data_IF_971118043487
#
_entry.id   IF_971118043487
#
_cell.length_a   1.000
_cell.length_b   1.000
_cell.length_c   1.000
_cell.angle_alpha   90.00
_cell.angle_beta   90.00
_cell.angle_gamma   90.00
#
_symmetry.space_group_name_H-M   'P 1'
#
loop_
_entity.id
_entity.type
_entity.pdbx_description
1 polymer ?
#
# COMPACT_ATOMS: atom_id res chain seq x y z
N UNK A 1 -5.38 -15.42 16.84
CA UNK A 1 -5.26 -17.01 15.58
C UNK A 1 -3.79 -16.07 15.20
N UNK A 2 -3.02 -17.01 15.24
CA UNK A 2 -1.96 -16.99 14.27
C UNK A 2 -1.62 -17.62 13.14
N UNK A 3 -1.75 -16.62 11.91
CA UNK A 3 -1.90 -17.12 10.65
C UNK A 3 -0.77 -18.09 10.00
N UNK A 4 -0.60 -18.82 9.03
CA UNK A 4 0.45 -19.43 8.83
C UNK A 4 0.84 -18.60 7.36
N UNK A 5 2.48 -18.50 7.38
CA UNK A 5 2.81 -17.54 6.35
C UNK A 5 2.24 -17.40 5.04
N UNK A 6 2.12 -18.70 4.80
CA UNK A 6 0.91 -19.28 3.34
C UNK A 6 0.35 -18.20 3.32
N UNK A 7 -0.70 -18.46 4.66
CA UNK A 7 -2.22 -17.73 4.42
C UNK A 7 -1.69 -15.95 4.06
N UNK A 8 -0.74 -16.00 4.61
CA UNK A 8 -0.31 -14.05 5.20
C UNK A 8 -0.06 -13.73 3.48
N UNK A 9 1.03 -14.55 2.92
CA UNK A 9 1.29 -14.19 1.25
C UNK A 9 0.09 -14.21 0.26
N UNK A 10 -0.73 -15.02 0.35
CA UNK A 10 -2.10 -15.62 0.08
C UNK A 10 -3.13 -14.00 -0.05
N UNK A 11 -3.25 -13.60 0.93
CA UNK A 11 -3.63 -12.17 1.24
C UNK A 11 -2.97 -10.99 1.09
N UNK A 12 -2.06 -10.91 1.16
CA UNK A 12 -1.04 -9.82 0.33
C UNK A 12 -1.10 -9.94 -1.17
N UNK A 13 -1.24 -11.29 -1.89
CA UNK A 13 -1.53 -11.41 -3.02
C UNK A 13 -2.96 -10.75 -3.23
N UNK A 14 -4.34 -11.58 -2.73
CA UNK A 14 -5.59 -10.80 -3.19
C UNK A 14 -6.00 -9.60 -2.33
N UNK A 15 -4.78 -9.06 -1.32
CA UNK A 15 -5.49 -7.62 -1.11
C UNK A 15 -4.72 -6.69 -2.51
N UNK A 16 -3.45 -6.70 -2.92
CA UNK A 16 -3.11 -5.96 -3.97
C UNK A 16 -3.70 -6.38 -5.07
N UNK A 17 -4.37 -7.34 -5.28
CA UNK A 17 -5.06 -7.73 -6.56
C UNK A 17 -6.50 -6.69 -6.38
N UNK A 18 -7.03 -6.73 -5.48
CA UNK A 18 -8.31 -5.67 -4.78
C UNK A 18 -7.69 -4.75 -5.65
N UNK A 19 -6.60 -3.89 -4.46
CA UNK A 19 -6.30 -2.99 -5.07
C UNK A 19 -6.32 -2.18 -6.47
N UNK A 20 -5.97 -2.80 -7.14
CA UNK A 20 -6.13 -2.62 -8.71
C UNK A 20 -6.88 -2.63 -9.31
N UNK A 21 -7.73 -3.86 -8.96
CA UNK A 21 -9.40 -4.06 -9.78
C UNK A 21 -9.87 -2.75 -9.47
N UNK A 22 -10.04 -2.11 -8.09
CA UNK A 22 -10.80 -1.20 -7.82
C UNK A 22 -10.43 0.06 -8.27
N UNK A 23 -8.77 0.59 -7.76
CA UNK A 23 -7.74 1.88 -8.18
C UNK A 23 -7.96 1.80 -10.11
N UNK A 24 -7.03 0.65 -10.39
CA UNK A 24 -6.94 1.28 -11.51
C UNK A 24 -7.61 0.73 -12.69
N UNK A 25 -9.19 -0.24 -11.94
CA UNK A 25 -10.44 -0.21 -12.84
C UNK A 25 -11.42 1.30 -13.12
N UNK A 26 -10.96 1.79 -11.27
CA UNK A 26 -11.27 3.68 -11.54
C UNK A 26 -11.21 4.37 -12.62
N UNK A 27 -9.58 4.38 -13.21
CA UNK A 27 -8.60 4.83 -13.62
C UNK A 27 -9.40 4.48 -15.60
N UNK A 28 -9.83 2.94 -15.35
CA UNK A 28 -9.79 2.64 -16.81
C UNK A 28 -11.23 3.20 -17.30
N UNK A 29 -12.30 3.13 -16.06
CA UNK A 29 -13.79 3.69 -16.54
C UNK A 29 -13.46 5.15 -16.36
N UNK A 30 -12.64 5.81 -16.07
CA UNK A 30 -12.37 7.72 -16.21
C UNK A 30 -11.55 8.24 -18.02
N UNK A 31 -10.78 7.27 -18.24
CA UNK A 31 -9.80 7.56 -19.25
C UNK A 31 -9.98 7.06 -20.56
N UNK A 32 -10.59 5.18 -20.30
CA UNK A 32 -11.27 4.63 -21.40
C UNK A 32 -11.89 5.07 -22.38
N UNK A 33 -12.20 5.35 -23.71
CA UNK A 33 -12.91 6.05 -24.79
C UNK A 33 -14.45 5.19 -24.33
N UNK A 34 -15.65 5.85 -24.26
CA UNK A 34 -16.92 4.93 -24.60
C UNK A 34 -17.09 4.30 -23.50
N UNK A 35 -16.49 4.16 -22.16
CA UNK A 35 -16.81 3.61 -20.68
C UNK A 35 -18.31 4.59 -20.31
N UNK A 36 -19.29 3.65 -19.67
CA UNK A 36 -20.16 5.20 -18.91
C UNK A 36 -19.40 6.02 -17.87
N UNK A 37 -18.35 6.08 -17.06
CA UNK A 37 -17.71 6.66 -16.77
C UNK A 37 -16.52 7.49 -17.30
N UNK A 38 -16.33 7.62 -18.74
CA UNK A 38 -15.73 8.28 -19.62
C UNK A 38 -15.58 9.60 -19.10
N UNK A 39 -14.64 10.87 -18.79
CA UNK A 39 -14.05 12.10 -17.96
C UNK A 39 -15.15 12.37 -16.86
N UNK A 40 -15.19 11.25 -16.59
CA UNK A 40 -16.37 11.81 -14.88
C UNK A 40 -15.21 12.22 -13.71
N UNK A 41 -13.93 12.51 -14.08
CA UNK A 41 -13.41 13.61 -13.36
C UNK A 41 -13.07 12.41 -12.10
N UNK A 42 -11.73 13.11 -11.43
CA UNK A 42 -10.56 12.84 -10.53
C UNK A 42 -10.54 12.17 -9.50
N UNK A 43 -12.31 12.40 -9.00
CA UNK A 43 -12.41 12.06 -7.75
C UNK A 43 -12.70 10.77 -7.67
N UNK A 44 -13.94 10.12 -9.27
CA UNK A 44 -13.67 8.57 -9.31
C UNK A 44 -12.22 7.81 -9.26
N UNK A 45 -11.39 8.72 -9.64
CA UNK A 45 -10.14 7.90 -9.52
C UNK A 45 -9.28 7.74 -7.93
N UNK A 46 -9.83 8.98 -7.14
CA UNK A 46 -9.41 8.85 -5.99
C UNK A 46 -10.50 8.41 -4.93
N UNK A 47 -11.62 8.05 -5.51
CA UNK A 47 -12.75 6.71 -4.05
C UNK A 47 -12.08 5.64 -4.81
N UNK A 48 -11.75 5.57 -6.16
CA UNK A 48 -11.26 4.36 -6.44
C UNK A 48 -9.85 3.58 -6.07
N UNK A 49 -9.18 4.20 -5.60
CA UNK A 49 -7.66 3.66 -4.74
C UNK A 49 -8.10 4.06 -3.46
N UNK A 50 -8.68 5.20 -2.61
CA UNK A 50 -9.47 4.71 -1.31
C UNK A 50 -10.08 3.68 -0.86
N UNK A 51 -11.02 3.13 -1.57
CA UNK A 51 -12.02 2.03 -1.51
C UNK A 51 -10.70 0.89 -1.72
N UNK A 52 -9.91 0.44 -3.13
CA UNK A 52 -8.99 -0.28 -3.31
C UNK A 52 -8.07 -0.56 -2.02
N UNK A 53 -8.01 0.54 -1.28
CA UNK A 53 -6.94 0.31 -0.18
C UNK A 53 -7.55 -0.24 1.18
N UNK A 54 -8.97 0.31 1.55
CA UNK A 54 -10.09 0.09 2.70
C UNK A 54 -10.24 -1.04 2.75
N UNK A 55 -10.51 -1.54 1.50
CA UNK A 55 -11.63 -2.87 1.58
C UNK A 55 -10.67 -4.27 1.93
N UNK A 56 -9.40 -4.47 0.92
CA UNK A 56 -8.83 -5.14 1.70
C UNK A 56 -8.50 -5.32 2.96
N UNK A 57 -7.96 -4.18 3.80
CA UNK A 57 -7.40 -3.32 5.02
C UNK A 57 -8.40 -4.26 5.92
N UNK A 58 -9.86 -3.51 5.79
CA UNK A 58 -11.02 -4.30 6.14
C UNK A 58 -10.98 -6.06 6.52
N UNK A 59 -10.26 -6.79 5.06
CA UNK A 59 -10.52 -7.98 5.28
C UNK A 59 -9.58 -8.66 5.91
N UNK A 60 -8.04 -7.86 5.61
CA UNK A 60 -6.99 -8.70 6.16
C UNK A 60 -6.06 -8.33 7.13
N UNK A 61 -6.41 -7.37 7.13
CA UNK A 61 -5.37 -6.50 8.06
C UNK A 61 -5.29 -6.89 9.07
N UNK A 62 -5.98 -7.95 9.59
CA UNK A 62 -5.76 -8.99 10.98
C UNK A 62 -4.95 -10.38 10.53
N UNK A 63 -4.41 -10.60 8.87
CA UNK A 63 -4.22 -12.11 8.69
C UNK A 63 -2.66 -11.40 8.51
N UNK A 64 -2.38 -10.82 7.25
CA UNK A 64 -1.12 -10.31 7.25
C UNK A 64 -0.31 -9.04 7.03
N UNK A 65 -1.67 -8.03 8.52
CA UNK A 65 -1.65 -6.56 8.24
C UNK A 65 -1.75 -5.83 7.15
N UNK A 66 -1.64 -6.32 5.62
CA UNK A 66 -2.35 -5.87 4.44
C UNK A 66 -1.51 -4.65 4.27
N UNK A 67 0.00 -5.20 4.12
CA UNK A 67 1.07 -4.03 3.43
C UNK A 67 0.64 -3.89 1.91
N UNK A 68 0.28 -4.61 0.72
CA UNK A 68 -0.27 -4.14 -0.29
C UNK A 68 0.66 -3.58 -1.16
N UNK A 69 1.93 -3.00 -0.43
CA UNK A 69 2.70 -2.44 -0.83
C UNK A 69 4.25 -2.29 -0.15
N UNK A 70 5.32 -2.69 -1.19
CA UNK A 70 6.36 -3.05 -1.19
C UNK A 70 7.06 -1.71 -0.25
N UNK A 71 6.94 -0.79 -0.70
CA UNK A 71 7.59 0.15 0.37
C UNK A 71 7.31 0.36 1.51
N UNK A 72 6.44 0.22 1.77
CA UNK A 72 5.59 -0.18 3.49
C UNK A 72 6.05 -1.33 3.69
N UNK A 73 6.48 -2.40 3.66
CA UNK A 73 7.28 -3.63 3.71
C UNK A 73 8.07 -3.56 4.21
N UNK A 74 9.29 -2.52 3.50
CA UNK A 74 10.71 -2.35 3.29
C UNK A 74 10.71 -1.01 4.30
N UNK A 75 10.10 -0.19 4.67
CA UNK A 75 9.90 0.74 6.02
C UNK A 75 10.00 0.09 7.11
N UNK A 76 9.19 -1.38 7.50
CA UNK A 76 8.42 -1.92 8.48
C UNK A 76 9.94 -2.78 8.86
N UNK A 77 10.85 -3.42 7.49
CA UNK A 77 12.06 -3.84 7.65
C UNK A 77 13.27 -2.93 8.34
N UNK A 78 13.41 -2.16 7.73
CA UNK A 78 14.31 -1.64 8.36
C UNK A 78 14.24 -1.11 9.49
N UNK A 79 13.09 -0.77 9.99
CA UNK A 79 12.77 -0.27 11.03
C UNK A 79 12.32 -1.58 12.31
N UNK A 80 12.82 -3.06 11.86
CA UNK A 80 12.16 -3.98 12.83
C UNK A 80 11.18 -4.31 13.11
N UNK A 81 9.97 -3.81 12.74
CA UNK A 81 8.73 -3.93 12.71
C UNK A 81 8.35 -5.00 11.86
N UNK A 82 9.31 -5.64 11.16
CA UNK A 82 8.21 -6.89 10.04
C UNK A 82 9.78 -7.85 9.81
N UNK A 83 9.83 -9.13 9.64
CA UNK A 83 11.21 -9.79 9.94
C UNK A 83 11.59 -9.86 8.33
N UNK A 84 12.87 -9.52 7.62
CA UNK A 84 13.51 -9.50 6.84
C UNK A 84 13.41 -10.84 5.77
N UNK A 85 13.31 -12.10 6.79
CA UNK A 85 13.17 -13.32 6.25
C UNK A 85 11.98 -13.70 5.33
N UNK A 86 10.76 -12.61 5.63
CA UNK A 86 9.62 -12.45 4.95
C UNK A 86 9.39 -11.30 3.93
N UNK A 87 9.77 -10.25 3.89
CA UNK A 87 9.80 -9.50 2.96
C UNK A 87 9.94 -9.68 1.17
N UNK A 88 11.13 -10.94 1.03
CA UNK A 88 11.01 -11.03 -0.55
C UNK A 88 9.40 -11.76 -0.61
N UNK A 89 9.05 -12.52 0.53
CA UNK A 89 7.73 -13.34 -0.44
C UNK A 89 6.72 -12.89 -0.51
N UNK A 90 6.78 -11.46 0.38
CA UNK A 90 5.84 -10.17 0.48
C UNK A 90 5.29 -9.67 -1.01
N UNK A 91 6.63 -8.75 -1.24
CA UNK A 91 7.00 -8.39 -2.46
C UNK A 91 6.18 -9.08 -3.46
N UNK A 92 6.99 -10.41 -3.32
CA UNK A 92 6.47 -11.23 -4.61
C UNK A 92 5.11 -11.89 -4.72
N UNK A 93 4.56 -11.53 -3.70
CA UNK A 93 2.94 -11.92 -4.16
C UNK A 93 1.96 -10.14 -3.99
N UNK A 94 2.58 -9.59 -3.57
CA UNK A 94 1.74 -7.90 -4.14
C UNK A 94 2.32 -7.87 -5.53
N UNK A 95 3.30 -7.69 -6.18
CA UNK A 95 3.24 -7.97 -7.54
C UNK A 95 2.74 -8.86 -8.35
N UNK A 96 2.40 -9.91 -8.33
CA UNK A 96 1.57 -10.85 -8.94
C UNK A 96 0.27 -10.56 -8.43
N UNK A 97 0.02 -10.48 -7.78
CA UNK A 97 -1.46 -9.73 -6.96
C UNK A 97 -1.95 -8.75 -8.00
N UNK A 98 -0.75 -8.02 -8.23
CA UNK A 98 -0.75 -5.86 -8.86
C UNK A 98 -1.37 -6.71 -10.48
N UNK A 99 -0.12 -7.50 -10.79
CA UNK A 99 -0.42 -8.50 -12.61
C UNK A 99 -1.86 -9.48 -12.56
N UNK A 100 -2.48 -9.76 -11.83
CA UNK A 100 -3.39 -10.65 -11.48
C UNK A 100 -4.64 -9.55 -11.49
N UNK A 101 -4.92 -8.87 -10.70
CA UNK A 101 -5.92 -7.78 -10.48
C UNK A 101 -5.53 -6.51 -11.97
N UNK A 102 -4.71 -6.34 -12.51
CA UNK A 102 -4.34 -5.68 -13.75
C UNK A 102 -5.21 -6.73 -15.15
N UNK A 103 -4.63 -7.78 -15.20
CA UNK A 103 -4.94 -8.67 -16.00
C UNK A 103 -6.70 -8.66 -16.27
N UNK A 104 -7.04 -8.84 -14.90
CA UNK A 104 -8.82 -8.46 -14.82
C UNK A 104 -9.33 -7.69 -15.25
N UNK A 105 -8.80 -6.43 -14.62
CA UNK A 105 -9.05 -5.02 -15.42
C UNK A 105 -9.38 -4.90 -16.81
N UNK A 106 -7.74 -5.40 -17.69
CA UNK A 106 -7.80 -5.81 -18.85
C UNK A 106 -8.98 -6.44 -19.74
N UNK A 107 -8.77 -7.42 -18.96
CA UNK A 107 -10.01 -8.14 -19.21
C UNK A 107 -11.84 -8.10 -19.30
N UNK A 108 -12.00 -6.91 -18.57
CA UNK A 108 -13.52 -6.38 -18.22
C UNK A 108 -13.53 -4.99 -19.12
N UNK A 109 -12.40 -4.51 -19.71
CA UNK A 109 -12.38 -3.06 -20.18
C UNK A 109 -12.04 -3.42 -22.05
N UNK A 110 -11.76 -4.26 -22.34
CA UNK A 110 -10.78 -4.74 -23.62
C UNK A 110 -11.62 -3.92 -24.87
N UNK A 111 -12.85 -4.24 -24.78
CA UNK A 111 -13.79 -3.30 -25.96
C UNK A 111 -13.02 -1.32 -25.56
N UNK A 112 -13.01 -0.86 -24.61
CA UNK A 112 -13.02 0.25 -24.39
C UNK A 112 -10.94 1.07 -24.72
N UNK A 113 -10.58 0.14 -24.51
CA UNK A 113 -8.58 -0.43 -24.82
C UNK A 113 -8.69 -0.21 -26.63
N UNK A 114 -9.32 -0.88 -27.24
CA UNK A 114 -9.11 -0.64 -28.58
C UNK A 114 -9.78 0.45 -29.25
N UNK A 115 -10.90 1.09 -28.59
CA UNK A 115 -11.42 2.12 -29.01
C UNK A 115 -10.59 3.57 -28.88
N UNK A 116 -9.83 3.45 -27.48
CA UNK A 116 -8.71 4.69 -27.07
C UNK A 116 -7.99 4.98 -27.78
N UNK A 117 -7.93 6.37 -28.33
CA UNK A 117 -6.57 6.96 -29.47
C UNK A 117 -5.08 7.32 -28.62
N UNK A 118 -5.46 7.77 -27.31
CA UNK A 118 -4.48 8.24 -26.73
C UNK A 118 -3.71 7.14 -25.63
N UNK A 119 -2.25 7.17 -26.10
CA UNK A 119 -1.64 5.98 -26.08
C UNK A 119 -1.27 6.47 -24.21
N UNK A 120 -1.31 7.58 -23.31
CA UNK A 120 -1.29 8.01 -22.42
C UNK A 120 -2.21 7.93 -21.20
N UNK A 121 -3.52 7.16 -21.78
CA UNK A 121 -4.85 7.53 -21.33
C UNK A 121 -4.76 5.72 -20.99
N UNK A 122 -4.46 5.13 -21.75
CA UNK A 122 -4.28 3.59 -21.90
C UNK A 122 -2.91 2.91 -20.81
N UNK A 123 -2.42 3.68 -20.99
CA UNK A 123 -0.77 3.45 -20.10
C UNK A 123 -1.11 4.09 -19.00
N UNK A 124 -2.26 5.22 -18.50
CA UNK A 124 -2.71 5.56 -16.86
C UNK A 124 -3.56 4.28 -16.20
N UNK A 125 -4.22 3.77 -17.20
CA UNK A 125 -5.03 2.29 -16.14
C UNK A 125 -3.97 1.54 -16.40
N UNK A 126 -2.88 1.38 -16.33
CA UNK A 126 -1.79 0.62 -15.85
C UNK A 126 -0.77 0.91 -14.64
N UNK A 127 -0.26 1.92 -14.86
CA UNK A 127 0.95 2.69 -13.93
C UNK A 127 0.77 4.19 -14.16
N UNK A 128 1.53 4.70 -13.25
CA UNK A 128 1.76 6.13 -13.57
C UNK A 128 2.69 6.84 -14.56
N UNK A 129 2.79 7.73 -14.75
CA UNK A 129 3.10 8.88 -15.50
C UNK A 129 3.29 10.31 -15.62
N UNK A 130 4.12 11.18 -15.11
CA UNK A 130 4.14 12.56 -15.61
C UNK A 130 3.48 13.18 -16.41
N UNK A 131 2.28 14.38 -16.41
CA UNK A 131 1.74 14.67 -16.80
C UNK A 131 2.71 15.72 -17.68
N UNK A 132 3.85 16.45 -17.40
CA UNK A 132 4.37 17.18 -18.04
C UNK A 132 5.29 16.46 -18.65
N UNK A 133 5.37 15.10 -18.84
CA UNK A 133 6.03 14.78 -20.14
C UNK A 133 5.53 15.22 -21.62
N UNK A 134 6.45 16.19 -22.12
CA UNK A 134 6.12 15.61 -23.82
C UNK A 134 7.41 15.34 -24.65
N UNK A 135 8.00 14.02 -24.27
CA UNK A 135 8.62 13.19 -24.95
C UNK A 135 10.45 14.36 -25.03
N UNK A 136 10.97 15.26 -24.31
CA UNK A 136 12.31 16.13 -24.93
C UNK A 136 12.73 15.37 -23.89
N UNK A 137 14.21 15.79 -24.00
CA UNK A 137 15.35 15.69 -22.74
C UNK A 137 14.81 15.56 -21.65
N UNK A 138 14.27 17.72 -21.64
CA UNK A 138 14.39 18.09 -21.10
C UNK A 138 12.88 18.29 -19.95
N UNK A 139 12.00 17.93 -20.36
CA UNK A 139 10.34 18.02 -20.10
C UNK A 139 10.76 16.34 -19.45
N UNK A 140 11.12 15.21 -19.80
CA UNK A 140 11.76 14.01 -18.91
C UNK A 140 12.49 13.86 -18.06
N UNK A 141 13.47 15.70 -18.08
CA UNK A 141 13.80 15.40 -16.46
C UNK A 141 13.32 16.47 -15.69
N UNK A 142 12.56 16.81 -16.32
CA UNK A 142 11.16 17.75 -15.07
C UNK A 142 10.59 16.96 -14.81
N UNK A 143 9.95 16.36 -15.78
CA UNK A 143 8.98 15.21 -14.82
C UNK A 143 9.44 14.06 -14.41
N UNK A 144 10.77 13.51 -14.27
CA UNK A 144 11.57 12.88 -13.01
C UNK A 144 11.77 13.37 -11.72
N UNK A 145 11.87 14.70 -11.63
CA UNK A 145 12.46 15.54 -10.67
C UNK A 145 11.02 15.61 -9.58
N UNK A 146 9.95 16.45 -10.81
CA UNK A 146 8.64 16.38 -10.29
C UNK A 146 7.90 15.07 -9.46
N UNK A 147 7.98 14.12 -10.29
CA UNK A 147 7.45 12.99 -9.88
C UNK A 147 8.16 12.50 -8.46
N UNK A 148 9.73 12.39 -8.87
CA UNK A 148 10.37 11.68 -7.58
C UNK A 148 9.97 12.11 -6.04
N UNK A 149 9.65 14.24 -6.29
CA UNK A 149 8.92 14.36 -5.17
C UNK A 149 8.09 14.07 -4.86
N UNK A 150 7.12 14.67 -5.56
CA UNK A 150 5.63 14.02 -5.71
C UNK A 150 5.34 12.41 -4.65
N UNK A 151 5.76 11.51 -5.99
CA UNK A 151 5.87 10.13 -5.07
C UNK A 151 6.33 10.08 -4.01
N UNK A 152 7.33 10.87 -3.57
CA UNK A 152 8.17 11.00 -2.54
C UNK A 152 7.37 11.29 -1.14
N UNK A 153 6.64 12.63 -1.23
CA UNK A 153 6.05 13.70 -0.32
C UNK A 153 4.56 12.54 -0.01
N UNK A 154 4.13 12.35 -1.52
CA UNK A 154 2.80 11.74 -1.45
C UNK A 154 3.22 9.88 0.11
N UNK A 155 4.15 9.46 -0.77
CA UNK A 155 4.46 8.30 0.28
C UNK A 155 4.84 8.61 1.34
N UNK A 156 5.53 9.55 1.57
CA UNK A 156 6.09 9.95 3.12
C UNK A 156 4.70 10.35 3.98
N UNK A 157 3.96 10.94 3.69
CA UNK A 157 2.72 11.26 4.18
C UNK A 157 1.84 9.68 4.39
N UNK A 158 1.83 9.20 3.71
CA UNK A 158 0.51 7.55 3.38
C UNK A 158 1.40 6.88 4.55
N UNK A 159 2.68 6.67 4.69
CA UNK A 159 2.66 5.86 5.57
C UNK A 159 3.02 6.07 7.05
N UNK A 160 3.16 7.29 7.17
CA UNK A 160 3.50 8.33 8.42
C UNK A 160 2.00 8.16 9.16
N UNK A 161 1.54 8.58 8.41
CA UNK A 161 -0.32 8.54 8.98
C UNK A 161 -0.67 7.26 9.28
N UNK A 162 -0.35 6.31 8.26
CA UNK A 162 -0.75 5.09 8.22
C UNK A 162 -0.45 4.70 10.01
N UNK A 163 0.52 4.46 10.11
CA UNK A 163 1.69 4.14 11.47
C UNK A 163 0.90 4.94 12.88
N UNK A 164 0.38 6.19 12.32
CA UNK A 164 0.11 7.10 13.40
C UNK A 164 -1.35 6.29 13.75
N UNK A 165 -2.48 6.27 12.80
CA UNK A 165 -3.62 6.06 12.99
C UNK A 165 -3.38 4.04 13.61
N UNK A 166 -2.65 3.47 13.05
CA UNK A 166 -2.71 2.07 13.47
C UNK A 166 -2.23 1.69 14.59
N UNK A 167 -1.41 2.83 15.03
CA UNK A 167 -0.71 2.40 16.67
C UNK A 167 -2.02 3.22 17.58
N UNK A 168 -2.58 3.90 17.32
CA UNK A 168 -3.37 4.46 17.92
C UNK A 168 -5.09 3.80 18.14
N UNK A 169 -4.98 2.57 17.69
CA UNK A 169 -6.20 1.32 17.63
C UNK A 169 -5.44 0.05 17.48
N UNK A 170 -4.15 0.02 17.99
CA UNK A 170 -3.45 -1.03 18.01
C UNK A 170 -3.51 -1.75 19.70
N UNK A 171 -4.44 -2.70 20.35
CA UNK A 171 -4.25 -3.04 21.26
C UNK A 171 -3.50 -4.05 21.64
N UNK A 172 -2.83 -4.99 19.86
CA UNK A 172 -1.35 -5.89 20.30
C UNK A 172 -0.37 -5.00 20.79
N UNK A 173 -0.50 -3.87 20.16
CA UNK A 173 1.08 -3.15 20.54
C UNK A 173 0.98 -3.11 22.31
N UNK A 174 -0.33 -2.03 22.54
CA UNK A 174 -0.38 -2.12 23.96
C UNK A 174 -0.24 -3.62 25.17
N UNK A 175 -0.65 -4.71 24.43
CA UNK A 175 -0.22 -5.69 25.09
C UNK A 175 1.12 -6.33 25.50
N UNK A 176 1.56 -6.04 23.86
CA UNK A 176 3.04 -6.33 23.97
C UNK A 176 3.99 -5.85 24.60
N UNK A 177 3.76 -4.09 25.18
CA UNK A 177 4.21 -3.53 25.84
C UNK A 177 4.02 -3.47 27.60
N UNK A 178 2.52 -4.05 27.80
CA UNK A 178 2.24 -4.67 28.86
C UNK A 178 3.08 -6.19 29.39
N UNK A 179 3.38 -6.71 28.13
CA UNK A 179 4.19 -7.82 28.48
C UNK A 179 5.35 -8.18 28.31
N UNK A 180 5.89 -6.65 28.04
CA UNK A 180 7.26 -6.15 28.39
C UNK A 180 7.79 -5.77 29.62
N UNK A 181 7.04 -4.33 30.01
CA UNK A 181 6.89 -4.28 31.53
C UNK A 181 6.90 -5.48 32.48
N UNK A 182 5.92 -6.50 32.48
CA UNK A 182 6.05 -7.76 33.55
C UNK A 182 7.25 -8.51 33.34
N UNK A 183 7.67 -8.36 31.87
CA UNK A 183 9.14 -9.22 32.02
C UNK A 183 10.42 -8.83 32.97
N UNK A 184 9.94 -7.54 32.29
CA UNK A 184 11.12 -6.27 33.11
C UNK A 184 11.12 -6.36 34.63
N UNK A 185 9.85 -6.07 35.27
CA UNK A 185 9.40 -6.59 36.43
C UNK A 185 10.30 -7.65 36.87
N UNK A 186 10.21 -9.61 35.80
CA UNK A 186 10.01 -10.37 36.79
C UNK A 186 11.84 -10.73 37.07
N UNK A 187 12.47 -9.78 35.53
CA UNK A 187 14.07 -9.91 35.65
C UNK A 187 14.47 -9.33 36.46
N UNK A 188 13.93 -7.71 36.77
CA UNK A 188 14.62 -7.15 38.25
C UNK A 188 14.13 -7.37 39.70
N UNK A 189 13.24 -8.45 40.02
CA UNK A 189 12.93 -9.16 40.88
C UNK A 189 13.75 -10.67 41.08
N UNK A 190 14.01 -11.01 40.07
CA UNK A 190 14.85 -12.13 39.94
C UNK A 190 16.81 -12.07 40.41
N UNK A 191 16.84 -10.51 40.31
CA UNK A 191 18.25 -10.28 39.97
C UNK A 191 18.27 -9.33 41.15
N UNK A 192 17.61 -9.61 42.19
CA UNK A 192 17.29 -9.11 43.73
C UNK A 192 17.17 -10.23 44.66
N UNK A 193 17.25 -11.62 43.59
CA UNK A 193 16.88 -12.74 44.53
C UNK A 193 15.03 -12.89 44.89
N UNK A 194 14.88 -12.53 44.44
CA UNK A 194 13.40 -12.98 44.79
C UNK A 194 12.52 -13.36 43.48
N UNK A 195 11.33 -14.10 43.84
CA UNK A 195 11.08 -15.08 42.79
C UNK A 195 9.60 -14.30 42.78
N UNK A 196 9.22 -13.75 41.71
CA UNK A 196 7.44 -13.43 41.43
C UNK A 196 6.60 -14.91 41.18
N UNK A 197 5.64 -15.44 41.99
CA UNK A 197 4.97 -16.45 41.45
C UNK A 197 4.03 -16.49 40.19
N UNK A 198 4.71 -17.56 39.26
CA UNK A 198 3.83 -17.33 37.88
C UNK A 198 2.81 -17.37 37.94
N UNK A 199 1.54 -17.39 39.01
CA UNK A 199 0.64 -17.09 38.85
C UNK A 199 0.04 -15.77 38.85
N UNK A 200 0.90 -14.84 39.73
CA UNK A 200 0.78 -13.48 39.82
C UNK A 200 1.03 -12.90 38.53
N UNK A 201 2.30 -13.39 37.47
CA UNK A 201 2.81 -13.13 36.54
C UNK A 201 1.39 -13.30 34.94
N UNK A 202 0.63 -14.47 35.38
CA UNK A 202 -0.64 -15.19 34.66
C UNK A 202 -1.36 -13.98 34.76
N UNK A 203 -1.66 -13.39 36.34
CA UNK A 203 -3.10 -12.79 36.57
C UNK A 203 -2.68 -10.86 35.82
N UNK A 204 -1.36 -10.89 35.89
CA UNK A 204 -1.46 -9.33 35.63
C UNK A 204 -1.29 -9.29 33.89
N UNK A 205 -1.17 -10.35 33.13
CA UNK A 205 -0.99 -10.39 31.85
C UNK A 205 -2.42 -10.80 31.67
N UNK A 206 -3.12 -11.14 31.85
CA UNK A 206 -4.96 -11.62 31.91
C UNK A 206 -5.71 -10.14 32.21
N UNK A 207 -5.25 -9.49 33.14
CA UNK A 207 -5.74 -7.84 33.27
C UNK A 207 -5.46 -7.00 32.42
N UNK A 208 -4.04 -7.66 31.41
CA UNK A 208 -3.56 -6.64 30.64
C UNK A 208 -4.42 -6.93 29.17
N UNK A 209 -4.86 -8.21 29.18
CA UNK A 209 -5.35 -8.37 27.98
C UNK A 209 -6.88 -8.28 28.21
N UNK A 210 -7.55 -8.23 29.02
CA UNK A 210 -8.87 -7.44 29.61
C UNK A 210 -8.89 -5.55 29.48
N UNK A 211 -8.28 -4.71 30.20
CA UNK A 211 -7.87 -3.78 29.70
C UNK A 211 -7.45 -3.59 28.36
N UNK A 212 -6.96 -3.86 27.41
CA UNK A 212 -6.67 -3.85 25.78
C UNK A 212 -7.59 -4.42 24.93
N UNK A 213 -8.43 -5.53 25.68
CA UNK A 213 -10.08 -5.99 25.05
C UNK A 213 -10.83 -4.84 24.26
N UNK A 214 -11.04 -3.81 24.40
CA UNK A 214 -12.10 -2.79 24.26
C UNK A 214 -11.30 -2.44 22.63
N UNK A 215 -9.86 -1.70 22.70
CA UNK A 215 -9.42 -1.77 21.23
C UNK A 215 -8.64 -2.32 20.69
N UNK A 216 -9.10 -4.08 21.08
CA UNK A 216 -8.62 -4.58 20.02
C UNK A 216 -9.18 -4.80 18.51
N UNK A 217 -10.60 -5.11 18.72
CA UNK A 217 -11.35 -5.02 16.96
C UNK A 217 -12.40 -4.24 16.45
N UNK A 218 -12.88 -3.39 17.45
CA UNK A 218 -13.38 -2.03 16.34
C UNK A 218 -12.45 -0.93 16.14
N UNK A 219 -11.35 -0.47 16.91
CA UNK A 219 -10.29 0.19 16.43
C UNK A 219 -9.70 -0.26 15.05
N UNK A 220 -9.68 -0.89 15.17
CA UNK A 220 -8.87 -1.71 14.41
C UNK A 220 -9.62 -1.24 12.76
N UNK A 221 -10.99 -1.92 12.72
CA UNK A 221 -11.76 -1.66 11.51
C UNK A 221 -11.91 0.08 11.39
N UNK A 222 -11.86 1.13 12.53
CA UNK A 222 -11.94 2.57 12.50
C UNK A 222 -10.73 3.04 11.42
N UNK A 223 -9.20 2.42 11.93
CA UNK A 223 -8.12 2.37 11.54
C UNK A 223 -7.98 2.71 9.66
N UNK A 224 -8.69 1.08 9.51
CA UNK A 224 -8.83 0.37 8.26
C UNK A 224 -9.65 1.71 7.28
N UNK A 225 -10.45 2.28 7.43
CA UNK A 225 -11.54 3.40 6.86
C UNK A 225 -10.83 4.81 7.42
N UNK A 226 -10.63 4.80 7.98
CA UNK A 226 -9.47 6.91 7.78
C UNK A 226 -8.35 6.03 7.02
N UNK A 227 -7.69 4.88 6.98
CA UNK A 227 -6.93 4.63 5.69
C UNK A 227 -7.30 4.78 4.56
N UNK A 228 -8.47 4.50 4.09
CA UNK A 228 -9.10 4.27 2.93
C UNK A 228 -9.32 5.95 2.83
N UNK A 229 -9.82 6.69 3.80
CA UNK A 229 -9.97 8.24 3.53
C UNK A 229 -8.68 9.27 3.18
N UNK A 230 -7.68 8.66 3.99
CA UNK A 230 -6.48 8.90 3.70
C UNK A 230 -5.76 8.59 2.28
N UNK A 231 -5.93 8.30 1.81
CA UNK A 231 -5.68 7.29 0.00
C UNK A 231 -6.09 8.23 -0.88
N UNK A 232 -7.70 8.20 -0.41
CA UNK A 232 -8.74 9.43 -1.07
C UNK A 232 -8.02 10.50 -1.34
N UNK A 233 -7.64 11.11 0.17
CA UNK A 233 -7.30 12.22 0.10
C UNK A 233 -5.99 12.83 -0.60
N UNK A 234 -4.88 12.03 -0.19
CA UNK A 234 -3.78 11.97 -1.19
C UNK A 234 -3.87 11.31 -2.64
N UNK A 235 -4.94 10.94 -3.60
CA UNK A 235 -5.02 10.99 -4.67
C UNK A 235 -5.76 12.26 -4.84
N UNK A 236 -6.17 12.77 -4.25
CA UNK A 236 -7.35 14.11 -5.01
C UNK A 236 -6.19 15.08 -4.68
N UNK A 237 -5.10 15.20 -3.51
CA UNK A 237 -4.22 16.61 -3.70
C UNK A 237 -3.12 16.44 -4.81
N UNK A 238 -2.60 15.10 -4.66
CA UNK A 238 -1.19 14.94 -5.21
C UNK A 238 -1.14 14.22 -6.19
N UNK A 239 -2.51 13.26 -6.67
CA UNK A 239 -2.27 12.61 -7.72
C UNK A 239 -2.40 13.10 -8.77
N UNK A 240 -2.40 14.56 -9.13
CA UNK A 240 -2.41 14.90 -10.86
C UNK A 240 -1.29 15.35 -11.64
N UNK A 241 -0.16 15.40 -10.54
CA UNK A 241 1.12 15.57 -11.48
C UNK A 241 1.70 13.84 -12.07
N UNK A 242 1.10 12.97 -12.02
CA UNK A 242 2.17 11.95 -11.87
C UNK A 242 1.11 10.68 -11.96
N UNK A 243 -0.20 10.70 -11.35
CA UNK A 243 -1.05 9.81 -11.12
C UNK A 243 -0.74 9.07 -9.85
N UNK A 244 -1.78 8.26 -9.29
CA UNK A 244 -1.75 7.94 -7.50
C UNK A 244 -0.58 6.28 -7.75
N UNK A 245 0.82 6.67 -7.80
CA UNK A 245 1.45 5.98 -7.60
C UNK A 245 1.83 5.96 -5.95
N UNK A 246 2.50 5.88 -5.00
CA UNK A 246 2.79 5.91 -4.04
C UNK A 246 2.52 4.45 -3.27
N UNK A 247 3.15 3.46 -4.37
CA UNK A 247 3.30 1.69 -4.15
C UNK A 247 3.95 1.23 -5.49
N UNK A 248 5.78 0.62 -5.31
CA UNK A 248 6.30 -0.03 -6.32
C UNK A 248 5.47 -1.35 -6.99
N UNK A 249 4.68 -2.08 -6.33
CA UNK A 249 3.75 -3.47 -7.38
C UNK A 249 2.94 -2.40 -7.77
N UNK A 250 1.90 -1.69 -7.48
CA UNK A 250 0.95 -0.71 -7.90
C UNK A 250 1.43 -0.52 -9.45
N UNK A 251 2.61 0.12 -9.41
CA UNK A 251 2.72 0.26 -10.83
C UNK A 251 3.91 -0.62 -11.81
N UNK A 252 4.88 -1.08 -10.65
CA UNK A 252 5.55 -1.89 -11.49
C UNK A 252 4.72 -3.34 -12.19
N UNK A 253 4.12 -3.88 -11.60
CA UNK A 253 3.56 -5.06 -11.65
C UNK A 253 2.28 -5.19 -13.01
N UNK A 254 1.78 -3.82 -13.06
CA UNK A 254 0.93 -3.31 -14.17
C UNK A 254 1.84 -3.01 -15.42
N UNK A 255 2.37 -2.42 -15.11
CA UNK A 255 3.80 -2.05 -16.25
C UNK A 255 4.00 -2.71 -16.98
N UNK A 256 4.69 -4.02 -15.93
CA UNK A 256 4.96 -5.17 -17.24
C UNK A 256 4.01 -5.94 -17.92
N UNK A 257 2.72 -5.88 -17.38
CA UNK A 257 2.13 -6.72 -18.23
C UNK A 257 1.24 -5.73 -19.20
N UNK A 258 1.83 -4.56 -19.25
CA UNK A 258 1.51 -3.49 -20.41
C UNK A 258 2.77 -3.61 -21.77
N UNK A 259 3.79 -4.12 -20.84
CA UNK A 259 4.46 -4.32 -21.98
C UNK A 259 4.64 -5.54 -22.34
N UNK A 260 3.95 -6.56 -22.06
CA UNK A 260 4.05 -7.66 -22.89
C UNK A 260 2.79 -8.16 -23.28
N UNK A 261 1.89 -7.15 -23.01
CA UNK A 261 0.26 -7.73 -23.43
C UNK A 261 0.41 -7.05 -25.17
N UNK A 262 0.17 -7.40 -26.28
CA UNK A 262 -0.07 -7.11 -27.46
C UNK A 262 -0.82 -6.07 -27.81
N UNK A 263 -0.41 -5.51 -29.37
CA UNK A 263 -1.96 -4.66 -29.82
C UNK A 263 -3.62 -4.92 -30.27
N UNK A 264 -3.10 -6.28 -30.22
CA UNK A 264 -4.49 -6.89 -30.54
C UNK A 264 -5.66 -7.01 -29.36
N UNK A 265 -4.59 -6.60 -27.82
CA UNK A 265 -5.60 -6.76 -26.60
C UNK A 265 -5.73 -5.15 -26.31
N UNK A 266 -4.53 -4.43 -26.68
CA UNK A 266 -4.44 -3.28 -25.63
C UNK A 266 -5.06 -1.99 -26.81
N UNK A 267 -5.48 -1.97 -28.43
CA UNK A 267 -5.52 -1.90 -29.55
C UNK A 267 -4.17 -0.88 -29.95
N UNK A 268 -4.24 -0.46 -31.26
CA UNK A 268 -3.48 0.08 -32.36
C UNK A 268 -2.37 1.49 -31.53
N UNK A 269 -3.40 2.08 -30.34
CA UNK A 269 -2.44 3.15 -30.31
C UNK A 269 -1.81 2.73 -28.49
N UNK A 270 -1.53 1.34 -28.22
CA UNK A 270 -1.22 0.78 -27.38
C UNK A 270 -0.06 2.05 -26.88
N UNK A 271 0.78 2.26 -27.14
CA UNK A 271 1.77 3.56 -27.05
C UNK A 271 3.23 2.27 -26.24
N UNK A 272 4.50 3.63 -26.14
CA UNK A 272 5.80 2.70 -25.23
C UNK A 272 4.96 2.29 -23.57
N UNK A 273 5.29 1.81 -22.73
CA UNK A 273 5.12 1.21 -21.59
C UNK A 273 6.16 2.36 -20.32
N UNK A 274 6.96 2.98 -20.79
CA UNK A 274 7.80 4.64 -20.34
C UNK A 274 8.90 4.02 -19.43
N UNK A 275 9.73 3.11 -19.18
CA UNK A 275 10.52 2.47 -18.96
C UNK A 275 11.62 2.92 -18.09
N UNK A 276 11.65 4.37 -18.61
CA UNK A 276 12.81 5.09 -18.34
C UNK A 276 12.20 5.82 -17.11
N UNK A 277 10.76 5.97 -16.83
CA UNK A 277 10.69 6.49 -15.95
C UNK A 277 10.01 5.70 -14.79
N UNK A 278 9.73 4.51 -15.02
CA UNK A 278 9.45 2.97 -13.71
C UNK A 278 10.70 3.24 -13.06
N UNK A 279 11.12 3.70 -12.33
CA UNK A 279 12.37 3.78 -11.43
C UNK A 279 11.51 4.70 -10.07
N UNK A 280 10.90 5.27 -10.87
CA UNK A 280 10.72 6.89 -10.18
C UNK A 280 9.61 6.41 -9.07
N UNK A 281 8.28 5.55 -9.58
CA UNK A 281 7.57 5.29 -8.50
C UNK A 281 7.82 3.86 -8.13
N UNK A 282 8.89 3.50 -7.71
CA UNK A 282 9.66 2.28 -7.18
C UNK A 282 10.63 2.93 -5.77
N UNK A 283 11.42 3.65 -6.23
CA UNK A 283 12.31 4.08 -5.96
C UNK A 283 11.81 5.36 -4.62
N UNK A 284 11.32 6.35 -5.06
CA UNK A 284 10.85 7.28 -4.22
C UNK A 284 9.74 7.09 -3.14
N UNK A 285 8.98 5.87 -3.42
CA UNK A 285 7.77 5.31 -2.44
C UNK A 285 8.82 4.30 -1.20
N UNK A 286 9.96 3.66 -2.15
CA UNK A 286 10.80 3.34 -0.83
C UNK A 286 11.66 3.93 0.55
N UNK A 287 12.20 4.93 -0.54
CA UNK A 287 12.98 6.31 -0.13
C UNK A 287 11.77 6.71 1.02
N UNK A 288 10.58 7.35 1.28
CA UNK A 288 9.85 8.13 1.38
C UNK A 288 9.34 6.92 2.68
N UNK A 289 8.95 5.65 2.38
CA UNK A 289 8.92 4.62 3.23
C UNK A 289 9.69 4.39 4.78
N UNK A 290 10.82 4.67 4.33
CA UNK A 290 12.15 4.67 5.51
C UNK A 290 12.10 5.69 6.13
N UNK A 291 12.31 6.62 5.32
CA UNK A 291 12.22 8.05 6.26
C UNK A 291 11.03 8.36 6.93
N UNK A 292 9.60 7.92 6.60
CA UNK A 292 8.03 7.62 7.41
C UNK A 292 8.62 6.94 8.76
N UNK A 293 9.11 6.09 8.73
CA UNK A 293 8.91 4.47 9.57
C UNK A 293 10.22 5.45 10.53
N UNK A 294 11.20 5.55 10.18
CA UNK A 294 12.36 6.10 10.82
C UNK A 294 11.65 7.59 11.84
N UNK A 295 10.89 8.41 11.25
CA UNK A 295 10.44 9.83 11.38
C UNK A 295 9.31 8.96 12.87
N UNK A 296 8.49 8.11 12.43
CA UNK A 296 7.56 7.64 13.29
C UNK A 296 7.92 7.13 14.80
N UNK A 297 9.00 6.22 14.17
CA UNK A 297 9.70 5.66 15.56
C UNK A 297 10.51 6.61 16.44
N UNK A 298 10.88 7.93 15.99
CA UNK A 298 11.55 8.68 16.62
C UNK A 298 10.43 9.57 17.75
N UNK A 299 9.29 9.41 17.04
CA UNK A 299 8.38 10.41 17.79
C UNK A 299 7.34 9.47 18.78
N UNK A 300 7.47 8.52 18.54
CA UNK A 300 6.41 7.63 19.28
C UNK A 300 7.17 6.26 20.27
N UNK A 301 8.23 5.73 19.67
CA UNK A 301 8.84 4.53 20.47
C UNK A 301 9.81 4.64 21.16
#
# INVERSE_FOLDING_TARGET
MDFTWAVKYATEFLGTAILIILGNGAVANVELKGTKGHQSGWLVIAVGYGMGVMIPALMFGNVSGNHINPAFTLGLAVSGLFPWSQVAQYIIAQVLGAIFGQALVVATHRPYYLKTENPNNILGTFSTISSIDHGTKESRFAATVNGFINEFVGSFVLFFAALGMTKNFFGAELLSKAQGMINDQVAQATAQGQTIPQEQVTAALEQAKTQVAPFLSPGLAIAHLALGFLVMALVTSLGGPTGPGLNPARDFGPRLLHAVLPKSILGEHKGDSKWWYAWVPVVAPIAAGIAAVALFKLLYM
#
